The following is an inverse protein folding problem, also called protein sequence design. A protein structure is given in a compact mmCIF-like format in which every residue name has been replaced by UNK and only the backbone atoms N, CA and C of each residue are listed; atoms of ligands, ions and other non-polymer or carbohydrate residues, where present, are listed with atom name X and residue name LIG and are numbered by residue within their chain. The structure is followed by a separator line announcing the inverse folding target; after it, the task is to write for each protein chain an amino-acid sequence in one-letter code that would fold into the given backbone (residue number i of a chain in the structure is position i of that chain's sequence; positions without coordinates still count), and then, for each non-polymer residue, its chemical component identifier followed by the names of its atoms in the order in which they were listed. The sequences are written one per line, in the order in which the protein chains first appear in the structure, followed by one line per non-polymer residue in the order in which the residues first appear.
data_IF_370338463843
#
_entry.id   IF_370338463843
#
_cell.length_a   1.000
_cell.length_b   1.000
_cell.length_c   1.000
_cell.angle_alpha   90.00
_cell.angle_beta   90.00
_cell.angle_gamma   90.00
#
_symmetry.space_group_name_H-M   'P 1'
#
loop_
_entity.id
_entity.type
_entity.pdbx_description
1 polymer ?
#
# COMPACT_ATOMS: atom_id res chain seq x y z
N UNK A 1 -7.84 -8.99 14.00
CA UNK A 1 -7.56 -7.70 12.59
C UNK A 1 -6.95 -7.01 13.59
N UNK A 2 -5.82 -6.57 12.80
CA UNK A 2 -4.94 -5.39 12.71
C UNK A 2 -5.30 -4.37 13.37
N UNK A 3 -5.71 -3.96 14.80
CA UNK A 3 -6.05 -2.87 15.13
C UNK A 3 -5.50 -1.23 15.05
N UNK A 4 -3.84 -1.50 15.05
CA UNK A 4 -3.11 -0.52 15.02
C UNK A 4 -3.18 0.24 13.41
N UNK A 5 -3.59 -0.81 12.15
CA UNK A 5 -4.10 -0.20 11.12
C UNK A 5 -5.62 0.46 11.36
N UNK A 6 -6.43 -0.23 11.49
CA UNK A 6 -7.70 0.02 12.12
C UNK A 6 -7.92 1.44 12.65
N UNK A 7 -7.03 2.17 13.76
CA UNK A 7 -6.91 2.77 14.54
C UNK A 7 -6.57 4.47 13.52
N UNK A 8 -5.61 4.15 12.46
CA UNK A 8 -5.53 5.06 11.51
C UNK A 8 -6.41 5.25 10.96
N UNK A 9 -7.37 4.76 10.04
CA UNK A 9 -8.69 4.77 9.27
C UNK A 9 -8.94 5.28 10.00
N UNK A 10 -9.59 5.10 11.31
CA UNK A 10 -10.87 5.46 12.10
C UNK A 10 -10.91 7.11 12.09
N UNK A 11 -9.56 7.22 12.70
CA UNK A 11 -9.16 8.92 12.88
C UNK A 11 -9.24 9.47 12.02
N UNK A 12 -8.44 8.94 10.55
CA UNK A 12 -8.34 9.53 8.81
C UNK A 12 -9.85 10.36 8.09
N UNK A 13 -10.48 9.15 8.74
CA UNK A 13 -12.39 9.01 8.38
C UNK A 13 -13.02 10.06 9.32
N UNK A 14 -12.70 10.57 10.30
CA UNK A 14 -13.63 11.13 10.90
C UNK A 14 -13.70 12.66 10.77
N UNK A 15 -14.89 13.12 10.41
CA UNK A 15 -15.07 14.70 10.21
C UNK A 15 -15.26 15.44 10.70
N UNK A 16 -14.47 16.78 10.12
CA UNK A 16 -13.88 18.04 10.95
C UNK A 16 -14.93 18.45 11.69
N UNK A 17 -15.36 19.10 9.78
CA UNK A 17 -16.82 19.76 9.89
C UNK A 17 -17.94 19.34 9.43
N UNK A 18 -18.92 19.70 9.67
CA UNK A 18 -20.43 19.48 8.44
C UNK A 18 -20.58 19.41 7.08
N UNK A 19 -19.59 19.99 6.54
CA UNK A 19 -19.29 19.82 5.06
C UNK A 19 -18.36 19.30 4.79
N UNK A 20 -17.78 18.23 5.58
CA UNK A 20 -16.58 17.35 4.87
C UNK A 20 -17.16 16.41 4.31
N UNK A 21 -16.12 16.00 3.01
CA UNK A 21 -16.58 15.29 1.88
C UNK A 21 -16.79 13.94 2.33
N UNK A 22 -18.26 13.20 1.62
CA UNK A 22 -18.14 11.75 2.10
C UNK A 22 -17.74 10.73 1.23
N UNK A 23 -16.74 11.37 0.06
CA UNK A 23 -16.12 10.11 -0.93
C UNK A 23 -14.95 10.92 -0.17
N UNK A 24 -14.12 9.92 -0.04
CA UNK A 24 -12.61 9.69 0.27
C UNK A 24 -12.00 8.71 -0.82
N UNK A 25 -10.84 9.63 -1.65
CA UNK A 25 -9.96 8.50 -2.27
C UNK A 25 -8.61 8.14 -1.63
N UNK A 26 -8.22 6.58 -1.85
CA UNK A 26 -7.53 5.95 -1.35
C UNK A 26 -6.18 5.28 -2.39
N UNK A 27 -4.89 5.01 -2.18
CA UNK A 27 -4.17 5.01 -2.92
C UNK A 27 -3.90 3.27 -2.61
N UNK A 28 -4.70 2.66 -1.87
CA UNK A 28 -4.77 1.20 -1.60
C UNK A 28 -4.90 -0.02 -3.15
N UNK A 29 -4.30 -0.60 -3.33
CA UNK A 29 -4.20 -1.20 -4.64
C UNK A 29 -2.64 -1.21 -5.44
N UNK A 30 -2.41 0.45 -5.21
CA UNK A 30 -1.37 0.70 -5.79
C UNK A 30 0.47 -0.35 -5.49
N UNK A 31 0.36 -0.59 -4.32
CA UNK A 31 1.03 -1.85 -4.10
C UNK A 31 1.29 -2.94 -4.56
N UNK A 32 -0.11 -3.55 -4.30
CA UNK A 32 -0.37 -4.60 -5.09
C UNK A 32 -0.26 -4.74 -6.82
N UNK A 33 -0.22 -3.78 -7.03
CA UNK A 33 -0.12 -3.80 -8.78
C UNK A 33 1.26 -3.51 -9.46
N UNK A 34 2.19 -2.53 -8.48
CA UNK A 34 3.02 -1.92 -8.96
C UNK A 34 4.26 -2.38 -8.53
N UNK A 35 4.58 -3.91 -7.33
CA UNK A 35 5.31 -3.98 -6.52
C UNK A 35 5.83 -2.91 -5.65
N UNK A 36 5.29 -2.59 -4.90
CA UNK A 36 5.42 -1.81 -3.62
C UNK A 36 5.92 -2.28 -2.45
N UNK A 37 5.32 -3.58 -2.00
CA UNK A 37 6.14 -3.88 -0.92
C UNK A 37 7.29 -4.55 -1.61
N UNK A 38 8.58 -4.18 0.29
CA UNK A 38 9.87 -4.74 0.44
C UNK A 38 9.89 -6.31 -0.33
N UNK A 39 9.09 -7.00 0.02
CA UNK A 39 8.81 -8.13 -0.38
C UNK A 39 8.80 -8.72 -1.57
N UNK A 40 8.70 -8.23 -2.67
CA UNK A 40 8.39 -8.29 -4.07
C UNK A 40 9.88 -8.08 -4.69
N UNK A 41 10.60 -7.16 -3.91
CA UNK A 41 12.12 -7.56 -4.03
C UNK A 41 13.03 -8.33 -3.48
N UNK A 42 12.41 -8.42 -2.28
CA UNK A 42 12.70 -10.00 -2.38
C UNK A 42 12.72 -11.52 -3.09
N UNK A 43 11.16 -11.26 -3.29
CA UNK A 43 11.13 -12.20 -4.00
C UNK A 43 11.80 -12.49 -5.73
N UNK A 44 11.22 -11.04 -6.54
CA UNK A 44 12.51 -11.40 -6.76
C UNK A 44 14.25 -11.91 -7.34
N UNK A 45 14.68 -11.45 -5.79
CA UNK A 45 16.01 -11.80 -5.47
C UNK A 45 15.90 -13.12 -5.46
N UNK A 46 14.95 -13.73 -5.10
CA UNK A 46 15.49 -15.15 -4.59
C UNK A 46 15.28 -16.09 -6.33
N UNK A 47 14.01 -15.65 -6.85
CA UNK A 47 13.46 -16.71 -8.16
C UNK A 47 13.48 -15.57 -9.43
N UNK A 48 14.09 -14.52 -9.45
CA UNK A 48 13.78 -13.55 -10.70
C UNK A 48 12.74 -12.82 -11.16
N UNK A 49 12.23 -12.73 -11.94
CA UNK A 49 10.86 -12.31 -12.53
C UNK A 49 9.85 -12.99 -12.33
N UNK A 50 9.57 -14.67 -12.50
CA UNK A 50 8.65 -15.30 -12.05
C UNK A 50 8.49 -15.36 -10.58
N UNK A 51 9.72 -15.25 -9.87
CA UNK A 51 9.21 -15.49 -7.68
C UNK A 51 8.10 -14.07 -8.19
N UNK A 52 8.57 -13.31 -8.44
CA UNK A 52 8.12 -11.40 -8.67
C UNK A 52 6.53 -11.92 -9.03
N UNK A 53 5.73 -12.01 -9.81
CA UNK A 53 4.94 -12.34 -10.48
C UNK A 53 4.11 -12.96 -9.81
N UNK A 54 4.54 -14.06 -9.27
CA UNK A 54 4.04 -15.07 -8.32
C UNK A 54 3.49 -14.65 -6.83
N UNK A 55 4.54 -13.59 -6.47
CA UNK A 55 4.06 -12.71 -5.34
C UNK A 55 3.25 -11.94 -5.70
N UNK A 56 3.16 -10.79 -6.70
CA UNK A 56 2.19 -10.15 -6.94
C UNK A 56 0.58 -10.48 -7.11
N UNK A 57 0.73 -11.69 -7.88
CA UNK A 57 -0.52 -12.17 -8.57
C UNK A 57 -1.12 -12.73 -6.86
N UNK A 58 0.02 -13.18 -6.00
CA UNK A 58 -0.76 -13.46 -4.80
C UNK A 58 -0.85 -12.71 -4.01
N UNK A 59 -1.08 -11.45 -4.17
CA UNK A 59 -1.23 -10.42 -3.36
C UNK A 59 -2.22 -9.79 -3.88
N UNK A 60 -2.78 -9.53 -5.17
CA UNK A 60 -3.68 -8.99 -5.92
C UNK A 60 -5.27 -9.96 -5.81
N UNK A 61 -4.37 -11.58 -5.38
CA UNK A 61 -5.94 -12.43 -5.22
C UNK A 61 -6.14 -12.36 -3.95
N UNK A 62 -5.55 -11.58 -2.85
CA UNK A 62 -5.82 -11.45 -1.31
C UNK A 62 -6.24 -10.19 -1.35
N UNK A 63 -6.25 -9.28 -1.95
CA UNK A 63 -6.35 -7.41 -1.49
C UNK A 63 -7.72 -7.86 -0.87
N UNK A 64 -8.95 -8.03 -1.70
CA UNK A 64 -10.43 -8.24 -1.36
C UNK A 64 -10.53 -8.63 0.68
N UNK A 65 -9.64 -9.71 0.49
CA UNK A 65 -10.66 -10.38 1.64
C UNK A 65 -9.44 -10.17 2.69
N UNK A 66 -8.34 -9.57 2.77
CA UNK A 66 -7.34 -8.52 4.15
C UNK A 66 -7.90 -7.50 4.21
N UNK A 67 -7.69 -6.94 3.53
CA UNK A 67 -7.53 -5.41 3.56
C UNK A 67 -9.13 -4.34 3.28
N UNK A 68 -9.42 -4.46 2.18
CA UNK A 68 -10.89 -3.89 1.23
C UNK A 68 -12.11 -4.14 2.37
N UNK A 69 -12.19 -5.61 2.77
CA UNK A 69 -13.65 -5.81 4.11
C UNK A 69 -13.17 -5.18 5.36
N UNK A 70 -12.34 -5.04 5.83
CA UNK A 70 -11.79 -3.99 7.14
C UNK A 70 -11.68 -2.37 7.21
N UNK A 71 -11.42 -2.22 5.77
CA UNK A 71 -11.18 -0.23 5.97
C UNK A 71 -12.41 0.03 5.24
N UNK A 72 -12.97 -0.47 4.89
CA UNK A 72 -14.51 -0.60 4.31
C UNK A 72 -15.38 0.09 5.41
N UNK A 73 -15.33 -0.85 6.40
CA UNK A 73 -15.87 -1.39 7.95
C UNK A 73 -16.03 -0.02 8.54
N UNK A 74 -15.02 0.42 8.27
CA UNK A 74 -13.86 1.26 9.94
C UNK A 74 -14.04 2.68 8.81
N UNK A 75 -14.03 2.78 8.00
CA UNK A 75 -14.40 4.31 7.16
C UNK A 75 -16.27 4.50 7.08
N UNK A 76 -16.83 3.81 7.04
CA UNK A 76 -18.39 3.59 7.26
C UNK A 76 -18.59 4.17 8.23
N UNK A 77 -18.36 3.76 9.36
CA UNK A 77 -18.41 4.14 11.07
C UNK A 77 -18.62 5.57 11.14
N UNK A 78 -17.99 6.32 10.12
CA UNK A 78 -18.33 7.84 9.78
C UNK A 78 -19.33 8.07 8.53
N UNK A 79 -19.98 7.47 8.25
CA UNK A 79 -20.87 7.45 6.99
C UNK A 79 -20.20 8.12 6.12
N UNK A 80 -19.00 7.56 6.02
CA UNK A 80 -18.12 7.63 4.85
C UNK A 80 -17.53 6.74 3.46
N UNK A 81 -17.44 7.45 2.19
CA UNK A 81 -16.70 5.83 1.27
C UNK A 81 -16.11 6.25 0.74
N UNK A 82 -15.25 4.92 0.81
CA UNK A 82 -13.88 5.19 0.32
C UNK A 82 -13.73 4.66 -1.94
N UNK A 83 -13.37 5.40 -1.95
CA UNK A 83 -13.00 4.76 -3.45
C UNK A 83 -11.44 4.29 -3.82
N UNK A 84 -11.26 3.65 -4.49
CA UNK A 84 -10.00 2.72 -4.96
C UNK A 84 -9.29 2.97 -6.21
N UNK A 85 -9.44 4.15 -6.58
CA UNK A 85 -8.67 4.55 -8.48
C UNK A 85 -7.34 3.41 -8.84
N UNK A 86 -7.14 3.09 -7.86
CA UNK A 86 -6.56 1.62 -8.53
C UNK A 86 -6.56 0.58 -8.51
N UNK A 87 -8.04 0.31 -8.14
CA UNK A 87 -8.56 -0.84 -7.93
C UNK A 87 -9.96 -0.48 -9.26
N UNK A 88 -9.69 0.46 -10.03
CA UNK A 88 -11.02 0.28 -11.17
C UNK A 88 -10.35 -0.62 -12.32
N UNK A 89 -11.75 -1.28 -12.59
CA UNK A 89 -11.45 -2.38 -13.54
C UNK A 89 -10.74 -2.42 -14.77
N UNK A 90 -11.12 -1.31 -15.60
CA UNK A 90 -9.93 -0.68 -16.66
C UNK A 90 -8.57 -0.51 -16.19
N UNK A 91 -8.30 -0.16 -15.44
CA UNK A 91 -6.77 0.34 -14.89
C UNK A 91 -6.07 -1.14 -14.70
N UNK A 92 -7.13 -1.98 -13.85
CA UNK A 92 -6.33 -3.27 -13.56
C UNK A 92 -5.90 -4.36 -14.92
N UNK A 93 -6.81 -4.23 -15.76
CA UNK A 93 -6.67 -5.21 -17.14
C UNK A 93 -5.84 -4.46 -17.82
N UNK A 94 -5.51 -3.07 -17.91
CA UNK A 94 -4.46 -2.66 -18.65
C UNK A 94 -3.01 -2.84 -17.98
N UNK A 95 -3.09 -2.49 -16.71
CA UNK A 95 -2.07 -2.83 -15.86
C UNK A 95 -1.28 -4.37 -15.82
N UNK A 96 -2.73 -5.47 -15.41
CA UNK A 96 -2.49 -6.63 -15.16
C UNK A 96 -1.66 -7.22 -16.72
N UNK A 97 -1.90 -6.82 -17.73
CA UNK A 97 -1.33 -6.89 -18.97
C UNK A 97 -0.21 -6.68 -19.25
N UNK A 98 0.39 -5.57 -18.55
CA UNK A 98 2.12 -4.92 -19.06
C UNK A 98 3.32 -6.07 -18.74
N UNK A 99 4.27 -6.03 -19.29
CA UNK A 99 5.40 -7.08 -18.89
C UNK A 99 5.75 -5.50 -17.29
N UNK A 100 6.16 -6.70 -16.55
CA UNK A 100 6.51 -6.97 -15.04
C UNK A 100 7.15 -5.39 -14.73
N UNK A 101 8.39 -5.38 -15.84
CA UNK A 101 9.36 -4.94 -16.06
C UNK A 101 9.25 -3.05 -16.13
N UNK A 102 8.05 -3.35 -16.68
CA UNK A 102 7.00 -2.05 -17.29
C UNK A 102 6.63 -1.41 -15.80
N UNK A 103 6.49 -2.32 -15.00
CA UNK A 103 5.45 -2.13 -13.60
C UNK A 103 6.89 -1.32 -12.72
N UNK A 104 7.49 -2.53 -12.33
CA UNK A 104 8.75 -2.58 -11.14
C UNK A 104 9.72 -2.52 -12.01
N UNK A 105 10.73 -1.64 -11.49
CA UNK A 105 12.62 -1.43 -11.62
C UNK A 105 12.87 -2.43 -10.85
N UNK A 106 12.65 -3.79 -10.53
CA UNK A 106 13.25 -4.61 -10.04
C UNK A 106 14.07 -5.38 -11.34
N UNK A 107 15.62 -5.26 -10.72
CA UNK A 107 16.67 -5.70 -12.17
C UNK A 107 16.83 -4.37 -13.14
N UNK A 108 16.58 -3.82 -12.79
CA UNK A 108 17.04 -1.98 -13.92
C UNK A 108 18.38 -2.21 -13.35
N UNK A 109 19.38 -1.43 -14.57
CA UNK A 109 21.06 -0.85 -14.79
C UNK A 109 20.33 0.30 -14.30
N UNK A 110 21.63 0.56 -13.27
CA UNK A 110 21.21 1.99 -13.00
C UNK A 110 21.85 3.26 -14.47
N UNK A 111 21.44 3.81 -14.69
CA UNK A 111 21.78 4.79 -15.90
C UNK A 111 22.16 6.14 -15.14
N UNK A 112 22.74 6.96 -15.93
CA UNK A 112 23.68 8.09 -15.32
C UNK A 112 22.52 9.12 -15.11
N UNK A 113 21.50 9.04 -15.57
CA UNK A 113 20.19 9.85 -15.04
C UNK A 113 19.91 10.33 -13.88
N UNK A 114 19.16 11.20 -13.15
CA UNK A 114 19.06 11.89 -11.82
C UNK A 114 17.41 10.59 -11.32
N UNK A 115 16.76 10.19 -12.12
CA UNK A 115 15.84 9.88 -11.64
C UNK A 115 16.23 8.08 -11.42
N UNK A 116 17.61 7.70 -11.71
CA UNK A 116 18.11 6.35 -11.50
C UNK A 116 18.06 5.64 -10.23
N UNK A 117 18.59 7.02 -9.29
CA UNK A 117 18.24 6.99 -8.19
C UNK A 117 16.87 6.83 -7.70
N UNK A 118 15.91 6.78 -8.29
CA UNK A 118 14.71 6.09 -7.34
C UNK A 118 14.31 4.92 -7.32
N UNK A 119 13.94 4.82 -5.93
CA UNK A 119 13.62 3.02 -5.30
C UNK A 119 12.87 2.34 -6.38
N UNK A 120 13.51 1.05 -6.74
CA UNK A 120 12.53 0.25 -7.80
C UNK A 120 10.94 -0.03 -7.01
N UNK A 121 10.94 0.00 -5.98
CA UNK A 121 9.44 -0.05 -6.32
C UNK A 121 8.40 0.82 -6.51
N UNK A 122 7.24 0.33 -6.94
CA UNK A 122 6.34 1.28 -7.88
C UNK A 122 7.17 2.36 -8.43
N UNK A 123 8.36 1.81 -9.47
CA UNK A 123 9.11 2.29 -10.35
C UNK A 123 8.13 3.41 -11.44
N UNK A 124 6.97 2.68 -11.98
CA UNK A 124 6.57 3.38 -13.11
C UNK A 124 5.39 4.38 -12.46
N UNK A 125 5.21 4.14 -11.05
CA UNK A 125 4.57 5.51 -10.34
C UNK A 125 5.37 6.66 -10.05
N UNK A 126 6.57 6.35 -9.27
CA UNK A 126 7.48 7.21 -9.16
C UNK A 126 8.15 8.00 -10.00
N UNK A 127 8.36 7.60 -11.34
CA UNK A 127 8.58 8.07 -12.74
C UNK A 127 7.63 9.13 -13.38
N UNK A 128 6.56 8.63 -13.14
CA UNK A 128 5.30 9.42 -13.70
C UNK A 128 5.05 11.09 -12.25
N UNK A 129 5.53 10.55 -11.09
CA UNK A 129 5.93 11.49 -10.17
C UNK A 129 6.77 12.32 -10.34
N UNK A 130 8.30 11.74 -10.71
CA UNK A 130 8.95 12.76 -11.30
C UNK A 130 8.61 13.70 -12.74
N UNK A 131 8.00 12.88 -13.37
CA UNK A 131 7.55 13.59 -14.75
C UNK A 131 6.76 15.33 -14.76
N UNK A 132 5.68 14.22 -13.96
CA UNK A 132 4.87 15.63 -12.85
C UNK A 132 5.24 16.75 -12.27
N UNK A 133 7.11 16.85 -11.97
CA UNK A 133 7.50 17.37 -10.97
C UNK A 133 7.28 17.09 -9.58
N UNK A 134 6.38 16.94 -9.41
CA UNK A 134 6.80 15.92 -7.41
C UNK A 134 8.04 15.27 -7.41
N UNK A 135 8.96 15.68 -7.59
CA UNK A 135 10.71 15.45 -7.14
C UNK A 135 10.23 14.39 -5.41
N UNK A 136 9.70 15.49 -4.42
CA UNK A 136 9.99 14.61 -3.29
C UNK A 136 8.66 13.54 -2.86
N UNK A 137 8.26 13.48 -3.81
CA UNK A 137 6.63 12.16 -3.64
C UNK A 137 7.70 10.99 -4.23
N UNK A 138 8.39 11.06 -5.78
CA UNK A 138 8.90 10.43 -6.51
C UNK A 138 10.17 9.69 -5.63
N UNK A 139 10.62 10.47 -4.99
CA UNK A 139 11.68 9.40 -3.50
C UNK A 139 11.25 9.01 -2.73
N UNK A 140 9.94 9.29 -1.97
CA UNK A 140 9.44 9.09 -0.93
C UNK A 140 9.55 7.71 -0.75
N UNK A 141 10.20 7.09 0.30
CA UNK A 141 10.11 5.51 0.65
C UNK A 141 8.79 4.86 1.10
N UNK A 142 8.44 3.95 0.59
CA UNK A 142 6.70 3.53 1.34
C UNK A 142 7.31 2.98 2.37
N UNK A 143 5.84 3.54 3.28
CA UNK A 143 5.61 3.46 4.85
C UNK A 143 4.52 3.09 5.18
N UNK A 144 4.28 1.65 5.42
CA UNK A 144 2.83 1.41 5.50
C UNK A 144 2.06 1.95 7.19
N UNK A 145 0.32 2.36 6.94
CA UNK A 145 -0.12 3.40 7.92
C UNK A 145 0.29 3.23 9.13
N UNK A 146 0.21 2.08 9.91
CA UNK A 146 0.42 2.00 11.18
C UNK A 146 1.78 2.53 11.54
N UNK A 147 2.54 2.69 10.93
CA UNK A 147 4.20 3.18 11.21
C UNK A 147 4.25 4.66 10.47
N UNK A 148 3.48 4.81 9.70
CA UNK A 148 3.31 6.60 8.96
C UNK A 148 2.24 7.77 9.94
N UNK A 149 1.24 6.73 10.69
CA UNK A 149 0.80 7.40 12.09
C UNK A 149 0.97 7.06 12.78
N UNK A 150 1.79 6.39 13.39
CA UNK A 150 2.60 5.94 14.72
C UNK A 150 1.83 5.03 15.71
N UNK A 151 0.37 4.47 14.97
CA UNK A 151 -0.65 3.70 15.63
C UNK A 151 0.17 2.30 15.97
N UNK A 152 1.08 1.94 15.24
CA UNK A 152 2.04 0.39 16.12
C UNK A 152 2.43 0.62 17.13
N UNK A 153 2.80 2.28 17.59
CA UNK A 153 3.36 2.66 19.04
C UNK A 153 2.78 2.41 20.10
N UNK A 154 1.13 2.50 19.54
CA UNK A 154 0.45 2.87 20.70
C UNK A 154 0.30 1.20 21.79
N UNK A 155 -0.06 0.34 20.33
CA UNK A 155 0.01 -1.34 21.20
C UNK A 155 1.16 -1.60 21.96
N UNK A 156 2.55 -1.09 21.54
CA UNK A 156 3.71 -1.36 22.35
C UNK A 156 3.72 -0.52 23.99
N UNK A 157 2.63 0.17 23.89
CA UNK A 157 2.83 0.66 25.35
C UNK A 157 2.36 0.07 26.85
N UNK A 158 1.78 -1.24 25.97
CA UNK A 158 1.94 -2.46 26.72
C UNK A 158 2.74 -3.56 26.95
N UNK A 159 3.79 -2.93 26.56
CA UNK A 159 4.56 -3.94 27.34
C UNK A 159 5.24 -5.13 26.16
N UNK A 160 5.24 -4.76 25.02
CA UNK A 160 5.64 -6.21 23.71
C UNK A 160 6.09 -5.73 22.44
N UNK A 161 7.05 -5.57 22.10
CA UNK A 161 7.51 -5.94 20.68
C UNK A 161 6.48 -6.74 19.62
N UNK A 162 4.90 -5.62 18.81
CA UNK A 162 4.56 -6.32 18.18
C UNK A 162 4.76 -6.72 17.00
N UNK A 163 4.96 -7.62 16.46
CA UNK A 163 4.72 -7.68 14.55
C UNK A 163 3.31 -7.32 13.99
N UNK A 164 3.28 -7.01 12.86
CA UNK A 164 2.25 -6.33 12.57
C UNK A 164 1.23 -7.36 12.06
N UNK A 165 1.31 -8.92 12.40
CA UNK A 165 0.29 -10.21 12.20
C UNK A 165 0.05 -11.31 13.08
N UNK A 166 0.25 -10.23 13.96
CA UNK A 166 -0.43 -10.74 15.75
C UNK A 166 -1.72 -10.42 15.34
N UNK A 167 -2.23 -11.96 16.02
CA UNK A 167 -3.69 -12.31 16.31
C UNK A 167 -3.97 -11.68 17.42
N UNK A 168 -5.26 -11.11 17.75
CA UNK A 168 -6.35 -10.75 19.09
C UNK A 168 -6.46 -12.37 19.06
N UNK A 169 -5.75 -12.58 20.43
CA UNK A 169 -6.20 -13.43 21.69
C UNK A 169 -7.29 -12.71 21.97
N UNK A 170 -8.64 -13.24 22.48
CA UNK A 170 -9.19 -12.82 23.27
C UNK A 170 -9.50 -13.21 24.47
N UNK A 171 -9.94 -11.60 25.45
CA UNK A 171 -9.29 -11.84 26.98
C UNK A 171 -10.19 -12.95 27.81
N UNK A 172 -9.85 -13.62 28.20
CA UNK A 172 -10.93 -14.47 29.13
C UNK A 172 -11.77 -13.95 29.99
N UNK A 173 -13.27 -13.70 29.77
CA UNK A 173 -13.90 -13.01 30.70
C UNK A 173 -13.97 -13.43 32.24
#
# INVERSE_FOLDING_TARGET
MDLSIGLAFYFASRPLEADSPRILLSGLGADELFGGYARHGTAFNRAGYPGLIDELELDLTRLGKRNLGRDDRIIANWGREARFPFLDERLLQEVISWPVIEKCGFGAVQSGEEWSTLDNEKQVLRLLAWKLGMRGVAGEKKRAIQFGARTAKMEAARGGKVKGTQKISAVPG
#
